data_IF_675746872260
#
_entry.id   IF_675746872260
#
_cell.length_a   1.000
_cell.length_b   1.000
_cell.length_c   1.000
_cell.angle_alpha   90.00
_cell.angle_beta   90.00
_cell.angle_gamma   90.00
#
_symmetry.space_group_name_H-M   'P 1'
#
loop_
_entity.id
_entity.type
_entity.pdbx_description
1 polymer ?
#
# COMPACT_ATOMS: atom_id res chain seq x y z
N UNK A 1 -36.55 22.05 13.37
CA UNK A 1 -35.64 20.64 13.52
C UNK A 1 -34.66 20.78 11.57
N UNK A 2 -34.53 22.02 11.33
CA UNK A 2 -34.24 22.35 9.96
C UNK A 2 -32.68 22.58 9.59
N UNK A 3 -32.10 23.52 10.86
CA UNK A 3 -30.92 23.86 10.47
C UNK A 3 -29.22 23.28 10.67
N UNK A 4 -29.16 22.35 11.28
CA UNK A 4 -28.62 21.56 11.51
C UNK A 4 -27.81 20.70 10.05
N UNK A 5 -28.53 20.69 9.38
CA UNK A 5 -28.36 19.67 7.86
C UNK A 5 -27.43 21.08 7.38
N UNK A 6 -28.12 22.03 6.89
CA UNK A 6 -27.83 22.93 6.31
C UNK A 6 -25.48 23.33 6.75
N UNK A 7 -25.71 23.36 7.86
CA UNK A 7 -24.26 24.44 8.42
C UNK A 7 -23.28 22.99 8.33
N UNK A 8 -23.59 21.86 8.35
CA UNK A 8 -22.11 20.64 7.99
C UNK A 8 -22.17 20.84 6.18
N UNK A 9 -23.29 20.64 5.60
CA UNK A 9 -23.01 21.03 4.32
C UNK A 9 -21.88 22.02 3.51
N UNK A 10 -22.03 23.08 4.43
CA UNK A 10 -21.17 25.01 3.86
C UNK A 10 -19.76 24.61 4.19
N UNK A 11 -19.28 24.19 5.65
CA UNK A 11 -17.98 23.75 6.31
C UNK A 11 -17.46 22.65 5.57
N UNK A 12 -18.31 21.78 4.69
CA UNK A 12 -17.74 20.37 3.84
C UNK A 12 -17.08 21.09 2.98
N UNK A 13 -18.11 22.14 1.59
CA UNK A 13 -17.47 22.51 0.68
C UNK A 13 -16.76 23.75 0.71
N UNK A 14 -16.58 24.42 2.23
CA UNK A 14 -15.21 25.54 1.97
C UNK A 14 -14.05 24.63 2.61
N UNK A 15 -13.94 23.59 3.05
CA UNK A 15 -13.12 22.85 3.04
C UNK A 15 -12.25 21.74 2.16
N UNK A 16 -13.33 21.65 1.29
CA UNK A 16 -12.86 20.94 0.18
C UNK A 16 -12.46 22.24 -1.42
N UNK A 17 -12.72 23.28 -1.20
CA UNK A 17 -12.25 24.08 -1.85
C UNK A 17 -10.61 24.82 -1.18
N UNK A 18 -11.15 24.52 0.11
CA UNK A 18 -8.94 25.31 0.78
C UNK A 18 -8.17 24.06 0.16
N UNK A 19 -8.65 23.09 0.40
CA UNK A 19 -7.55 21.74 -0.07
C UNK A 19 -7.57 21.79 -1.48
N UNK A 20 -8.38 22.45 -2.06
CA UNK A 20 -7.88 22.31 -4.19
C UNK A 20 -7.05 23.37 -3.68
N UNK A 21 -7.65 24.32 -3.54
CA UNK A 21 -6.41 25.64 -3.50
C UNK A 21 -5.31 25.53 -3.14
N UNK A 22 -4.88 24.80 -1.74
CA UNK A 22 -3.62 24.80 -1.22
C UNK A 22 -3.00 23.02 -2.50
N UNK A 23 -3.59 22.31 -2.65
CA UNK A 23 -2.94 21.74 -3.83
C UNK A 23 -2.40 22.12 -5.23
N UNK A 24 -3.24 23.16 -5.52
CA UNK A 24 -2.79 23.93 -6.84
C UNK A 24 -1.79 24.88 -6.91
N UNK A 25 -1.51 25.21 -5.20
CA UNK A 25 -0.54 26.69 -5.11
C UNK A 25 0.57 25.10 -4.86
N UNK A 26 0.78 24.04 -4.46
CA UNK A 26 1.86 23.07 -3.93
C UNK A 26 2.28 22.49 -6.02
N UNK A 27 1.20 22.14 -6.86
CA UNK A 27 1.77 21.78 -7.93
C UNK A 27 2.23 23.11 -8.56
N UNK A 28 1.88 24.47 -8.66
CA UNK A 28 2.55 25.69 -8.93
C UNK A 28 4.32 25.75 -9.15
N UNK A 29 4.02 25.27 -7.46
CA UNK A 29 5.56 25.25 -6.92
C UNK A 29 6.34 23.87 -7.24
N UNK A 30 5.93 23.11 -7.65
CA UNK A 30 6.68 21.84 -7.99
C UNK A 30 7.06 22.51 -9.51
N UNK A 31 6.40 22.56 -10.58
CA UNK A 31 6.34 22.80 -11.82
C UNK A 31 7.65 23.89 -11.67
N UNK A 32 7.29 25.10 -11.11
CA UNK A 32 8.43 26.02 -10.95
C UNK A 32 10.04 25.29 -10.28
N UNK A 33 9.95 24.07 -9.84
CA UNK A 33 11.53 23.84 -9.09
C UNK A 33 11.30 22.89 -10.24
N UNK A 34 11.07 21.81 -10.74
CA UNK A 34 11.02 21.27 -12.16
C UNK A 34 12.03 21.94 -13.20
N UNK A 35 11.05 23.26 -13.65
CA UNK A 35 11.28 24.38 -14.71
C UNK A 35 13.14 24.56 -14.58
N UNK A 36 13.34 25.20 -13.03
CA UNK A 36 14.52 24.94 -12.60
C UNK A 36 15.44 24.07 -12.83
N UNK A 37 15.28 23.22 -12.19
CA UNK A 37 16.10 22.09 -12.14
C UNK A 37 16.71 21.71 -13.46
N UNK A 38 15.93 21.70 -14.62
CA UNK A 38 15.94 21.43 -16.38
C UNK A 38 17.09 22.61 -16.75
N UNK A 39 16.53 23.97 -15.89
CA UNK A 39 17.06 24.97 -16.61
C UNK A 39 18.82 25.06 -16.61
N UNK A 40 19.00 24.59 -14.75
CA UNK A 40 20.26 24.22 -14.22
C UNK A 40 21.21 23.10 -15.15
N UNK A 41 20.60 21.68 -15.77
CA UNK A 41 21.20 20.81 -16.25
C UNK A 41 21.17 20.07 -15.17
N UNK A 42 20.50 20.16 -14.12
CA UNK A 42 21.06 18.45 -12.64
C UNK A 42 19.93 17.60 -13.38
N UNK A 43 18.78 17.41 -13.67
CA UNK A 43 17.55 16.87 -14.71
C UNK A 43 17.45 17.26 -16.13
N UNK A 44 17.26 15.99 -16.64
CA UNK A 44 16.93 16.47 -18.13
C UNK A 44 15.15 16.20 -17.90
N UNK A 45 14.41 16.30 -18.88
CA UNK A 45 12.82 16.28 -18.58
C UNK A 45 12.56 14.32 -19.43
N UNK A 46 13.68 14.02 -19.96
CA UNK A 46 13.40 12.88 -20.37
C UNK A 46 13.94 11.66 -18.97
N UNK A 47 14.79 12.45 -18.56
CA UNK A 47 14.64 11.23 -17.04
C UNK A 47 13.51 11.21 -15.92
N UNK A 48 12.96 12.63 -15.81
CA UNK A 48 11.62 12.75 -14.96
C UNK A 48 10.40 12.05 -15.71
N UNK A 49 10.39 11.85 -17.36
CA UNK A 49 9.20 11.29 -17.86
C UNK A 49 9.39 9.79 -17.57
N UNK A 50 10.66 9.67 -17.85
CA UNK A 50 11.20 7.51 -17.36
C UNK A 50 10.70 7.42 -16.12
N UNK A 51 11.26 8.49 -15.07
CA UNK A 51 10.90 7.59 -13.60
C UNK A 51 9.59 7.38 -13.55
N UNK A 52 8.50 8.82 -14.21
CA UNK A 52 6.99 8.99 -13.87
C UNK A 52 6.41 7.57 -14.30
N UNK A 53 7.17 7.61 -16.22
CA UNK A 53 6.85 5.81 -16.51
C UNK A 53 6.53 4.97 -16.20
N UNK A 54 8.38 4.65 -15.05
CA UNK A 54 8.69 3.16 -14.25
C UNK A 54 7.56 3.69 -13.43
N UNK A 55 7.10 4.50 -12.37
CA UNK A 55 6.36 4.45 -11.66
C UNK A 55 4.75 4.29 -11.74
N UNK A 56 4.10 4.37 -12.71
CA UNK A 56 3.02 4.22 -13.48
C UNK A 56 2.75 2.75 -14.21
N UNK A 57 3.60 1.98 -15.04
CA UNK A 57 3.37 1.13 -15.27
C UNK A 57 4.32 -0.25 -14.80
N UNK A 58 5.77 -0.02 -14.44
CA UNK A 58 6.47 -1.40 -14.28
C UNK A 58 6.57 -1.39 -12.12
N UNK A 59 6.31 -0.38 -11.81
CA UNK A 59 6.03 -0.48 -10.26
C UNK A 59 4.51 -0.28 -9.77
N UNK A 60 3.71 -1.27 -9.19
CA UNK A 60 2.56 -1.13 -8.42
C UNK A 60 2.09 -2.19 -7.78
N UNK A 61 0.90 -2.19 -7.67
CA UNK A 61 0.12 -3.24 -6.52
C UNK A 61 -0.12 -4.06 -7.56
N UNK A 62 -0.15 -4.15 -8.80
CA UNK A 62 -0.54 -5.30 -9.78
C UNK A 62 0.65 -6.41 -9.66
N UNK A 63 1.87 -5.84 -9.79
CA UNK A 63 3.31 -6.41 -9.00
C UNK A 63 3.09 -7.51 -7.78
N UNK A 64 2.64 -6.54 -6.97
CA UNK A 64 2.34 -7.55 -5.25
C UNK A 64 1.30 -8.48 -5.73
N UNK A 65 0.45 -8.18 -6.68
CA UNK A 65 -0.86 -9.06 -6.94
C UNK A 65 -0.35 -10.04 -7.13
N UNK A 66 0.26 -10.24 -8.41
CA UNK A 66 1.36 -11.70 -8.92
C UNK A 66 1.75 -12.02 -7.88
N UNK A 67 2.61 -11.53 -7.21
CA UNK A 67 3.52 -12.12 -6.25
C UNK A 67 2.66 -12.97 -5.28
N UNK A 68 1.65 -12.79 -4.99
CA UNK A 68 0.78 -13.12 -4.13
C UNK A 68 -0.18 -13.92 -4.71
N UNK A 69 -0.67 -14.03 -6.46
CA UNK A 69 -1.66 -15.27 -6.79
C UNK A 69 -0.47 -16.29 -6.93
N UNK A 70 1.10 -16.39 -7.59
CA UNK A 70 1.91 -16.88 -7.28
C UNK A 70 2.01 -18.08 -6.10
N UNK A 71 1.62 -17.15 -4.93
CA UNK A 71 2.21 -18.04 -3.49
C UNK A 71 1.21 -18.86 -3.01
N UNK A 72 -0.14 -18.13 -3.78
CA UNK A 72 -1.48 -18.94 -3.28
C UNK A 72 -1.64 -19.90 -4.26
N UNK A 73 -0.80 -20.14 -5.41
CA UNK A 73 -1.04 -21.40 -6.36
C UNK A 73 -0.08 -22.37 -6.03
N UNK A 74 1.02 -21.47 -5.59
CA UNK A 74 2.85 -22.80 -5.71
C UNK A 74 3.15 -22.98 -3.97
N UNK A 75 2.94 -23.79 -3.34
CA UNK A 75 3.12 -24.11 -2.51
C UNK A 75 5.13 -24.04 -1.94
N UNK A 76 5.60 -24.09 -3.17
CA UNK A 76 7.10 -23.88 -2.78
C UNK A 76 7.34 -22.67 -2.80
N UNK A 77 6.79 -21.95 -4.06
CA UNK A 77 7.27 -20.09 -4.21
C UNK A 77 6.71 -19.86 -2.80
N UNK A 78 5.18 -19.91 -2.20
CA UNK A 78 5.05 -19.64 -0.65
C UNK A 78 6.31 -19.62 0.00
N UNK A 79 6.91 -21.03 0.20
CA UNK A 79 7.41 -20.78 1.13
C UNK A 79 8.78 -20.32 1.28
N UNK A 80 9.42 -19.91 -0.15
CA UNK A 80 10.46 -19.46 -0.34
C UNK A 80 10.27 -18.01 0.08
N UNK A 81 8.78 -17.18 -0.51
CA UNK A 81 8.74 -16.32 -0.10
C UNK A 81 8.31 -15.73 1.15
N UNK A 82 8.21 -16.47 2.33
CA UNK A 82 8.22 -16.64 3.57
C UNK A 82 9.27 -16.58 4.22
N UNK A 83 10.49 -16.79 3.59
CA UNK A 83 11.64 -17.19 3.99
C UNK A 83 12.34 -16.25 3.70
N UNK A 84 12.30 -15.80 2.68
CA UNK A 84 12.78 -14.14 1.87
C UNK A 84 12.30 -13.93 0.96
N UNK A 85 11.56 -12.85 1.39
CA UNK A 85 10.63 -12.15 0.40
C UNK A 85 11.16 -11.11 -0.18
N UNK A 86 12.51 -10.67 -0.28
CA UNK A 86 13.61 -10.06 -1.29
C UNK A 86 13.70 -10.77 -2.53
N UNK A 87 14.20 -11.77 -2.23
CA UNK A 87 14.87 -13.06 -3.35
C UNK A 87 13.72 -13.14 -3.79
N UNK A 88 12.44 -14.06 -3.70
CA UNK A 88 11.77 -14.96 -4.13
C UNK A 88 10.97 -14.07 -5.00
N UNK A 89 10.64 -12.33 -4.82
CA UNK A 89 10.04 -11.41 -5.26
C UNK A 89 11.23 -10.87 -6.96
N UNK A 90 12.21 -11.30 -6.70
CA UNK A 90 13.36 -11.22 -7.47
C UNK A 90 13.14 -12.02 -8.07
N UNK A 91 13.12 -13.43 -8.33
CA UNK A 91 12.79 -14.48 -9.27
C UNK A 91 11.61 -14.23 -9.83
N UNK A 92 10.69 -13.27 -10.00
CA UNK A 92 9.11 -12.89 -10.96
C UNK A 92 9.58 -11.74 -11.25
N UNK A 93 11.38 -11.46 -11.39
CA UNK A 93 11.51 -9.98 -11.75
C UNK A 93 11.08 -8.43 -11.15
N UNK A 94 10.73 -8.32 -10.28
CA UNK A 94 10.36 -7.55 -9.64
C UNK A 94 11.75 -7.15 -8.30
N UNK A 95 12.20 -5.89 -8.34
CA UNK A 95 12.97 -5.37 -7.41
C UNK A 95 13.10 -4.09 -7.45
N UNK A 96 14.40 -3.51 -6.99
CA UNK A 96 14.96 -2.06 -7.25
C UNK A 96 14.96 -1.11 -6.11
N UNK A 97 14.53 -0.21 -6.40
CA UNK A 97 14.88 1.06 -5.34
C UNK A 97 13.49 0.71 -4.61
N UNK A 98 13.74 0.93 -2.69
CA UNK A 98 12.77 0.43 -1.81
C UNK A 98 12.69 -0.87 -1.52
N UNK A 99 13.13 -1.75 -2.45
CA UNK A 99 12.75 -3.36 -2.08
C UNK A 99 13.97 -4.26 -1.61
N UNK A 100 14.95 -3.39 -1.50
CA UNK A 100 16.33 -4.09 -0.40
C UNK A 100 16.37 -5.19 0.56
N UNK A 101 15.42 -4.84 1.10
CA UNK A 101 15.00 -5.79 2.23
C UNK A 101 13.07 -6.10 3.06
N UNK A 102 12.42 -6.77 2.00
CA UNK A 102 11.47 -7.38 2.18
C UNK A 102 11.18 -8.56 2.82
N UNK A 103 10.62 -8.30 3.81
CA UNK A 103 10.11 -9.08 4.55
C UNK A 103 8.43 -10.05 5.06
N UNK A 104 8.11 -10.74 4.01
CA UNK A 104 6.58 -11.44 3.66
C UNK A 104 5.96 -12.05 4.74
N UNK A 105 4.44 -11.23 5.69
CA UNK A 105 4.29 -12.22 6.39
C UNK A 105 3.05 -12.40 6.15
N UNK A 106 2.67 -13.53 6.37
CA UNK A 106 0.83 -14.25 6.03
C UNK A 106 0.15 -14.49 7.33
N UNK A 107 -1.20 -13.82 6.45
CA UNK A 107 -2.23 -13.60 7.54
C UNK A 107 -2.84 -15.26 7.45
N UNK A 108 -3.61 -15.43 8.79
CA UNK A 108 -4.31 -17.42 8.99
C UNK A 108 -5.55 -17.32 9.38
N UNK A 109 -6.34 -18.13 9.64
CA UNK A 109 -7.71 -18.17 10.26
C UNK A 109 -7.36 -17.36 11.67
N UNK A 110 -6.05 -17.30 12.55
CA UNK A 110 -6.22 -16.81 13.69
C UNK A 110 -5.09 -15.63 13.61
N UNK A 111 -4.81 -15.26 12.68
CA UNK A 111 -3.58 -14.61 12.69
C UNK A 111 -4.03 -13.26 11.32
N UNK A 112 -3.57 -11.93 11.92
CA UNK A 112 -4.44 -11.00 11.00
C UNK A 112 -2.96 -10.22 11.17
N UNK A 113 -2.47 -9.91 9.94
CA UNK A 113 -0.99 -8.75 9.94
C UNK A 113 -1.29 -7.40 9.59
N UNK A 114 -0.60 -6.39 10.02
CA UNK A 114 -1.31 -4.91 9.26
C UNK A 114 0.38 -4.38 9.42
N UNK A 115 0.60 -3.75 8.15
CA UNK A 115 2.08 -2.89 8.57
C UNK A 115 1.75 -1.45 7.99
N UNK A 116 2.89 -0.77 9.07
CA UNK A 116 2.70 0.67 9.38
C UNK A 116 4.34 1.09 8.90
N UNK A 117 4.57 2.49 8.89
CA UNK A 117 6.10 2.55 9.30
C UNK A 117 5.94 3.93 9.99
N UNK A 118 5.82 3.82 11.08
CA UNK A 118 5.72 5.11 12.78
C UNK A 118 6.45 6.11 12.52
N UNK A 119 7.46 6.10 11.59
CA UNK A 119 8.80 7.31 11.66
C UNK A 119 8.42 8.22 10.15
N UNK A 120 7.85 7.56 8.97
CA UNK A 120 7.98 8.18 7.98
C UNK A 120 6.93 7.47 7.19
N UNK A 121 7.78 6.40 5.76
CA UNK A 121 6.84 6.46 5.13
C UNK A 121 6.87 5.01 4.71
N UNK A 122 8.02 4.35 4.93
CA UNK A 122 8.82 3.05 4.36
C UNK A 122 8.03 1.75 3.75
N UNK A 123 7.84 1.66 2.32
CA UNK A 123 7.15 1.29 2.36
C UNK A 123 7.67 -0.10 1.15
N UNK A 124 7.45 -1.32 0.40
CA UNK A 124 7.77 -1.85 -0.61
C UNK A 124 7.82 -1.35 -1.87
N UNK A 125 7.65 -0.69 -2.47
CA UNK A 125 7.50 0.33 -3.59
C UNK A 125 7.23 -1.03 -5.09
N UNK A 126 8.47 -1.62 -4.99
CA UNK A 126 8.88 -2.71 -6.54
C UNK A 126 7.16 -3.29 -6.79
N UNK A 127 6.03 -3.51 -5.59
CA UNK A 127 5.46 -4.24 -5.41
C UNK A 127 4.16 -3.84 -4.79
N UNK A 128 4.20 -3.01 -4.14
CA UNK A 128 2.97 -1.65 -4.20
C UNK A 128 2.73 -0.60 -4.33
N UNK A 129 3.69 -0.52 -5.45
CA UNK A 129 3.89 1.46 -5.77
C UNK A 129 4.13 2.14 -4.85
N UNK A 130 3.48 3.76 -5.24
CA UNK A 130 3.55 4.56 -4.13
C UNK A 130 2.58 4.59 -3.11
N UNK A 131 3.16 4.86 -1.84
CA UNK A 131 2.19 4.92 -0.78
C UNK A 131 1.19 5.65 -0.68
N UNK A 132 -0.52 5.21 -0.45
CA UNK A 132 -1.71 5.82 -0.33
C UNK A 132 -1.33 7.11 0.83
N UNK A 133 -2.28 7.95 0.62
CA UNK A 133 -1.82 9.31 1.26
C UNK A 133 -2.20 8.84 3.14
N UNK A 134 -3.31 8.35 3.49
CA UNK A 134 -3.32 7.86 4.61
C UNK A 134 -2.28 6.91 5.27
N UNK A 135 -1.47 6.01 4.72
CA UNK A 135 -0.99 5.70 4.86
C UNK A 135 0.42 6.59 5.74
N UNK A 136 0.78 7.58 4.73
CA UNK A 136 1.65 8.16 4.96
C UNK A 136 0.68 9.70 6.71
N UNK A 137 -0.68 9.53 6.61
CA UNK A 137 -1.25 9.85 7.77
C UNK A 137 -0.85 9.73 9.30
N UNK A 138 -0.21 10.85 10.10
CA UNK A 138 0.22 11.15 11.59
C UNK A 138 -0.73 10.09 11.83
N UNK A 139 -2.31 10.10 11.75
CA UNK A 139 -3.28 9.79 12.48
C UNK A 139 -3.09 8.40 12.56
N UNK A 140 -2.84 7.60 11.15
CA UNK A 140 -2.93 6.59 10.98
C UNK A 140 -1.71 5.70 11.85
N UNK A 141 -0.33 6.43 11.29
CA UNK A 141 0.97 5.67 12.35
C UNK A 141 0.80 5.91 13.79
N UNK A 142 0.16 6.48 14.02
CA UNK A 142 0.47 6.65 15.79
C UNK A 142 -0.76 5.52 16.52
N UNK A 143 -2.36 5.58 16.16
CA UNK A 143 -3.15 5.14 16.45
C UNK A 143 -2.86 3.28 15.89
N UNK A 144 -2.33 2.92 14.83
CA UNK A 144 -2.45 1.35 14.57
C UNK A 144 -1.51 0.79 15.31
N UNK A 145 -0.51 0.89 15.79
CA UNK A 145 0.21 1.01 16.92
C UNK A 145 -0.39 0.73 18.43
N UNK A 146 -1.11 1.44 18.47
CA UNK A 146 -1.95 1.78 19.97
C UNK A 146 -3.34 0.89 19.81
N UNK A 147 -4.36 0.59 19.03
CA UNK A 147 -5.06 0.15 18.93
C UNK A 147 -5.39 -0.01 17.48
N UNK A 148 -5.07 -1.30 17.16
CA UNK A 148 -5.02 -1.96 15.05
C UNK A 148 -6.48 -1.89 15.24
N UNK A 149 -7.14 -2.75 16.01
CA UNK A 149 -8.56 -3.18 15.90
C UNK A 149 -9.16 -1.73 15.43
N UNK A 150 -9.52 -0.78 16.20
CA UNK A 150 -10.44 -0.14 16.04
C UNK A 150 -9.88 0.77 14.80
N UNK A 151 -8.45 0.97 14.24
CA UNK A 151 -7.83 1.86 12.90
C UNK A 151 -8.62 0.54 11.99
N UNK A 152 -8.67 -0.86 11.96
CA UNK A 152 -9.19 -1.58 10.89
C UNK A 152 -10.84 -1.75 10.66
N UNK A 153 -11.62 -1.19 11.80
CA UNK A 153 -12.73 -1.01 11.56
C UNK A 153 -13.11 0.20 11.15
N UNK A 154 -11.77 1.22 10.99
CA UNK A 154 -12.62 2.04 10.18
C UNK A 154 -12.10 2.20 8.82
N UNK A 155 -11.35 1.19 8.30
CA UNK A 155 -11.17 0.68 6.79
C UNK A 155 -12.19 -0.37 6.39
N UNK A 156 -13.17 -0.52 7.49
CA UNK A 156 -14.40 -1.41 7.07
C UNK A 156 -13.87 -3.06 7.39
N UNK A 157 -13.18 -3.03 8.22
CA UNK A 157 -12.81 -4.86 8.68
C UNK A 157 -12.78 -4.71 10.21
N UNK A 158 -13.59 -5.72 10.17
CA UNK A 158 -13.77 -6.60 11.53
C UNK A 158 -13.40 -7.53 11.53
N UNK A 159 -12.51 -7.90 12.78
CA UNK A 159 -12.07 -9.33 12.62
C UNK A 159 -13.03 -9.80 14.22
N UNK A 160 -12.70 -11.30 14.07
CA UNK A 160 -13.36 -12.01 15.17
C UNK A 160 -12.27 -11.88 16.29
N UNK A 161 -12.67 -11.57 18.00
CA UNK A 161 -11.75 -11.41 18.94
C UNK A 161 -10.56 -12.62 19.49
N UNK A 162 -11.30 -13.72 18.54
CA UNK A 162 -9.93 -15.09 18.30
C UNK A 162 -8.94 -14.19 17.76
N UNK A 163 -9.41 -13.37 16.21
CA UNK A 163 -8.10 -13.26 15.58
C UNK A 163 -7.09 -12.43 16.15
N UNK A 164 -5.62 -12.75 16.36
CA UNK A 164 -4.68 -11.78 16.91
C UNK A 164 -3.99 -10.99 15.83
N UNK A 165 -4.34 -9.86 16.57
CA UNK A 165 -3.67 -8.80 15.24
C UNK A 165 -2.64 -8.34 15.63
N UNK A 166 -1.28 -8.47 14.61
CA UNK A 166 -0.13 -8.42 14.87
C UNK A 166 0.43 -7.11 13.85
N UNK A 167 1.03 -5.94 14.58
CA UNK A 167 1.73 -5.04 13.79
C UNK A 167 3.13 -4.88 13.52
N UNK A 168 3.46 -4.38 11.99
CA UNK A 168 4.84 -4.44 11.68
C UNK A 168 5.16 -3.34 11.50
N UNK A 169 6.04 -2.55 11.77
CA UNK A 169 6.72 -1.37 11.77
C UNK A 169 8.31 -1.30 10.78
N UNK A 170 7.63 -0.91 9.49
CA UNK A 170 8.56 -0.94 8.51
C UNK A 170 9.40 0.20 8.98
N UNK A 171 10.66 -0.05 8.79
CA UNK A 171 11.93 0.94 8.53
C UNK A 171 12.66 0.71 7.21
N UNK A 172 13.72 2.04 7.91
CA UNK A 172 14.23 2.03 6.26
C UNK A 172 14.99 0.75 6.17
N UNK A 173 15.51 0.21 6.87
CA UNK A 173 16.00 -1.17 5.97
C UNK A 173 15.40 -2.89 5.97
N UNK A 174 13.97 -2.49 6.89
CA UNK A 174 12.99 -3.63 6.46
C UNK A 174 11.55 -2.62 6.38
N UNK A 175 10.99 -3.78 5.34
CA UNK A 175 9.56 -3.17 4.81
C UNK A 175 9.24 -4.48 4.50
N UNK A 176 7.90 -4.48 5.23
CA UNK A 176 7.11 -5.57 5.20
C UNK A 176 5.75 -5.89 3.95
N UNK A 177 5.27 -6.76 3.68
CA UNK A 177 4.47 -7.42 3.38
C UNK A 177 3.50 -8.36 3.20
N UNK A 178 2.11 -7.94 3.61
CA UNK A 178 1.26 -9.03 3.88
C UNK A 178 0.81 -9.81 2.55
N UNK A 179 0.46 -11.06 2.88
CA UNK A 179 0.35 -12.41 2.28
C UNK A 179 -1.20 -12.82 2.84
N UNK A 180 -1.91 -12.03 2.15
CA UNK A 180 -3.26 -12.35 2.84
C UNK A 180 -4.06 -13.76 2.42
N UNK A 181 -4.97 -13.95 3.45
CA UNK A 181 -5.11 -15.28 3.53
C UNK A 181 -6.04 -15.57 1.90
N UNK A 182 -6.17 -16.57 1.41
CA UNK A 182 -6.75 -16.98 0.29
C UNK A 182 -7.92 -16.96 0.46
N UNK A 183 -9.10 -16.66 -0.52
CA UNK A 183 -10.26 -16.98 -0.30
C UNK A 183 -10.79 -17.99 -0.56
N UNK A 184 -11.87 -18.00 0.33
CA UNK A 184 -12.85 -19.56 -0.02
C UNK A 184 -13.24 -19.61 -0.88
N UNK A 185 -13.31 -20.82 -2.22
CA UNK A 185 -14.09 -21.03 -3.30
C UNK A 185 -13.34 -20.60 -4.17
N UNK A 186 -11.89 -20.20 -4.12
CA UNK A 186 -10.96 -20.26 -5.17
C UNK A 186 -9.99 -20.88 -5.77
N UNK A 187 -10.40 -22.36 -5.44
CA UNK A 187 -8.98 -23.53 -5.24
C UNK A 187 -9.17 -24.34 -6.33
N UNK A 188 -10.18 -23.84 -7.45
CA UNK A 188 -9.82 -23.98 -8.90
C UNK A 188 -9.48 -23.14 -9.73
N UNK A 189 -9.19 -21.43 -9.00
CA UNK A 189 -9.17 -20.13 -9.88
C UNK A 189 -7.44 -20.62 -10.51
N UNK A 190 -7.40 -20.08 -11.80
CA UNK A 190 -5.66 -19.66 -12.30
C UNK A 190 -5.10 -18.20 -11.44
N UNK A 191 -4.25 -17.76 -12.20
CA UNK A 191 -3.31 -17.09 -11.18
C UNK A 191 -3.66 -15.67 -11.85
N UNK A 192 -4.43 -15.56 -13.14
CA UNK A 192 -4.73 -14.49 -13.54
C UNK A 192 -5.79 -13.81 -12.80
N UNK A 193 -6.98 -14.43 -12.71
CA UNK A 193 -8.40 -15.32 -12.32
C UNK A 193 -7.85 -14.27 -10.29
N UNK A 194 -6.83 -15.14 -9.73
CA UNK A 194 -6.36 -14.54 -7.95
C UNK A 194 -6.10 -13.31 -7.90
N UNK A 195 -5.29 -12.41 -9.42
CA UNK A 195 -4.67 -11.39 -9.06
C UNK A 195 -5.63 -10.38 -8.62
N UNK A 196 -7.23 -10.89 -9.40
CA UNK A 196 -8.03 -9.58 -9.32
C UNK A 196 -8.40 -9.51 -7.85
N UNK A 197 -8.38 -10.51 -7.08
CA UNK A 197 -8.68 -10.21 -5.80
C UNK A 197 -7.91 -9.81 -4.64
N UNK A 198 -6.88 -9.45 -5.25
CA UNK A 198 -5.97 -9.02 -4.38
C UNK A 198 -5.20 -7.60 -4.67
N UNK A 199 -5.65 -6.97 -3.42
CA UNK A 199 -5.74 -4.81 -3.25
C UNK A 199 -4.39 -5.13 -2.84
N UNK A 200 -4.11 -3.48 -2.71
CA UNK A 200 -2.95 -2.97 -2.07
C UNK A 200 -3.50 -3.16 -0.65
N UNK A 201 -4.22 -2.95 0.02
CA UNK A 201 -4.91 -2.34 1.32
C UNK A 201 -5.09 -3.92 1.55
N UNK A 202 -5.08 -5.06 1.13
CA UNK A 202 -4.80 -6.44 1.71
C UNK A 202 -3.51 -6.90 1.62
N UNK A 203 -2.78 -6.19 1.12
CA UNK A 203 -1.36 -6.52 0.96
C UNK A 203 -0.42 -5.36 1.97
N UNK A 204 -1.25 -4.37 2.35
CA UNK A 204 -1.04 -3.86 3.79
C UNK A 204 -1.64 -4.30 4.78
N UNK A 205 -2.57 -5.12 4.64
CA UNK A 205 -3.16 -5.61 5.46
C UNK A 205 -4.42 -4.74 6.37
N UNK A 206 -4.72 -3.66 5.46
CA UNK A 206 -6.05 -2.67 5.97
C UNK A 206 -7.37 -3.55 5.81
N UNK A 207 -7.45 -4.46 4.90
CA UNK A 207 -8.58 -5.07 4.55
C UNK A 207 -8.21 -6.79 4.23
N UNK A 208 -9.43 -7.75 4.03
CA UNK A 208 -9.06 -8.98 3.60
C UNK A 208 -9.25 -8.80 1.98
N UNK A 209 -8.25 -9.66 1.25
CA UNK A 209 -8.85 -10.20 0.06
C UNK A 209 -10.03 -10.26 -0.13
N UNK A 210 -10.59 -9.61 -1.74
CA UNK A 210 -11.86 -9.39 -2.17
C UNK A 210 -12.26 -10.75 -2.51
N UNK A 211 -13.67 -11.04 -2.15
CA UNK A 211 -14.48 -12.49 -1.65
C UNK A 211 -14.35 -12.66 -3.29
N UNK A 212 -14.70 -14.14 -3.98
CA UNK A 212 -14.89 -14.37 -5.24
C UNK A 212 -16.58 -14.44 -5.66
#
# INVERSE_FOLDING_TARGET
MSDHHHSMSIRSSSKKKKTELENKKLQSRVEKLESLLIQKGIVSKEALLRIADIYENDLGPLNGAKVIARAWSDKRYKQRLLEDGTKAISEMGFGGLQGEHIVVVENTPVIHNVVVCTLCSCYPWPVLGLPPAWYKNAAYRSRVVINPRSVLEEFGLELDESVEVRVWDSSAEIRYLVCPERPRGTENFREDQLINLITREAMIGVSKAKES
#
